data_IF_197039624065
#
_entry.id   IF_197039624065
#
_cell.length_a   1.000
_cell.length_b   1.000
_cell.length_c   1.000
_cell.angle_alpha   90.00
_cell.angle_beta   90.00
_cell.angle_gamma   90.00
#
_symmetry.space_group_name_H-M   'P 1'
#
loop_
_entity.id
_entity.type
_entity.pdbx_description
1 polymer ?
#
# COMPACT_ATOMS: atom_id res chain seq x y z
N UNK A 1 6.19 10.81 -16.37
CA UNK A 1 5.72 10.84 -14.96
C UNK A 1 6.61 9.99 -14.24
N UNK A 2 6.58 10.14 -12.79
CA UNK A 2 7.32 8.86 -11.79
C UNK A 2 6.62 8.30 -11.21
N UNK A 3 6.72 6.89 -11.63
CA UNK A 3 5.59 5.57 -10.81
C UNK A 3 6.33 5.12 -9.80
N UNK A 4 5.63 4.94 -8.56
CA UNK A 4 6.34 4.39 -7.22
C UNK A 4 5.50 3.04 -6.93
N UNK A 5 6.11 2.38 -6.81
CA UNK A 5 5.27 0.57 -6.29
C UNK A 5 5.73 0.31 -4.63
N UNK A 6 4.98 0.54 -3.85
CA UNK A 6 4.95 -0.21 -2.36
C UNK A 6 4.89 -2.08 -2.74
N UNK A 7 6.23 -2.61 -3.15
CA UNK A 7 6.16 -3.99 -3.31
C UNK A 7 5.83 -5.15 -2.49
N UNK A 8 5.49 -6.37 -2.59
CA UNK A 8 5.42 -7.49 -1.96
C UNK A 8 5.85 -8.84 -3.13
N UNK A 9 7.13 -9.09 -3.39
CA UNK A 9 7.40 -10.11 -4.54
C UNK A 9 6.58 -11.93 -4.12
N UNK A 10 6.32 -11.65 -3.20
CA UNK A 10 5.16 -13.10 -2.72
C UNK A 10 4.06 -12.63 -3.36
N UNK A 11 3.31 -11.50 -3.04
CA UNK A 11 2.27 -11.24 -3.49
C UNK A 11 1.87 -11.17 -5.25
N UNK A 12 0.97 -12.07 -5.56
CA UNK A 12 0.31 -12.26 -7.30
C UNK A 12 0.05 -10.71 -7.62
N UNK A 13 -0.89 -10.08 -6.40
CA UNK A 13 -1.16 -8.73 -7.13
C UNK A 13 -0.30 -7.72 -7.27
N UNK A 14 0.62 -7.90 -5.99
CA UNK A 14 1.74 -7.00 -6.27
C UNK A 14 2.28 -7.34 -7.66
N UNK A 15 3.17 -8.36 -7.73
CA UNK A 15 3.70 -8.83 -9.32
C UNK A 15 2.41 -8.49 -10.28
N UNK A 16 1.77 -8.63 -10.19
CA UNK A 16 1.02 -8.21 -11.90
C UNK A 16 0.71 -6.39 -11.96
N UNK A 17 0.71 -6.14 -10.89
CA UNK A 17 0.89 -4.31 -10.85
C UNK A 17 1.73 -4.20 -11.56
N UNK A 18 2.91 -4.78 -10.91
CA UNK A 18 4.72 -4.57 -11.35
C UNK A 18 4.40 -4.83 -13.23
N UNK A 19 3.58 -5.99 -13.10
CA UNK A 19 3.98 -6.30 -14.75
C UNK A 19 3.18 -5.21 -15.33
N UNK A 20 2.70 -4.66 -14.77
CA UNK A 20 1.58 -3.58 -16.08
C UNK A 20 2.32 -2.41 -15.95
N UNK A 21 2.35 -2.19 -14.74
CA UNK A 21 3.11 -0.95 -15.13
C UNK A 21 4.39 -0.84 -16.39
N UNK A 22 5.29 -1.88 -16.06
CA UNK A 22 6.33 -2.17 -17.04
C UNK A 22 6.32 -2.07 -18.70
N UNK A 23 4.82 -2.83 -18.51
CA UNK A 23 4.10 -3.39 -20.00
C UNK A 23 3.77 -1.68 -20.34
N UNK A 24 3.18 -1.10 -19.32
CA UNK A 24 3.07 0.09 -20.16
C UNK A 24 3.76 1.41 -20.63
N UNK A 25 5.05 0.52 -20.29
CA UNK A 25 6.64 1.64 -20.44
C UNK A 25 6.79 2.48 -19.92
N UNK A 26 6.64 2.05 -18.48
CA UNK A 26 7.31 3.50 -16.98
C UNK A 26 8.11 2.15 -16.26
N UNK A 27 9.19 2.47 -15.61
CA UNK A 27 10.28 2.22 -15.04
C UNK A 27 9.88 2.45 -13.40
N UNK A 28 9.21 1.79 -12.64
CA UNK A 28 8.78 2.35 -11.67
C UNK A 28 9.71 2.55 -10.40
N UNK A 29 10.12 3.33 -9.27
CA UNK A 29 10.46 3.17 -8.70
C UNK A 29 9.92 1.73 -7.23
N UNK A 30 10.80 1.04 -6.77
CA UNK A 30 10.50 -0.42 -6.15
C UNK A 30 10.57 -0.31 -5.05
N UNK A 31 9.71 0.08 -4.08
CA UNK A 31 9.95 0.57 -2.58
C UNK A 31 9.79 -0.99 -2.12
N UNK A 32 10.39 -1.83 -1.03
CA UNK A 32 10.92 -3.00 0.05
C UNK A 32 9.93 -2.24 1.06
N UNK A 33 8.51 -1.62 0.86
CA UNK A 33 7.91 -1.52 2.46
C UNK A 33 7.92 -2.25 3.67
N UNK A 34 8.52 -3.74 3.49
CA UNK A 34 8.58 -4.76 4.64
C UNK A 34 9.88 -4.59 5.25
N UNK A 35 10.77 -4.27 3.86
CA UNK A 35 12.26 -3.84 4.84
C UNK A 35 12.88 -2.40 5.10
N UNK A 36 11.78 -1.68 4.38
CA UNK A 36 11.83 -0.12 4.78
C UNK A 36 10.98 0.55 4.78
N UNK A 37 10.24 0.12 6.24
CA UNK A 37 8.70 0.38 6.16
C UNK A 37 8.68 2.11 6.24
N UNK A 38 7.33 2.28 5.71
CA UNK A 38 6.73 4.00 5.58
C UNK A 38 6.67 4.57 7.22
N UNK A 39 7.04 5.56 7.26
CA UNK A 39 6.71 6.27 9.02
C UNK A 39 5.31 6.45 8.93
N UNK A 40 4.50 7.36 9.84
CA UNK A 40 3.02 7.56 9.75
C UNK A 40 2.51 8.99 8.54
N UNK A 41 3.67 9.53 8.68
CA UNK A 41 3.24 10.89 8.18
C UNK A 41 3.55 10.54 6.17
N UNK A 42 4.56 9.37 5.65
CA UNK A 42 4.23 8.90 4.74
C UNK A 42 2.80 8.19 4.30
N UNK A 43 2.04 7.53 5.34
CA UNK A 43 0.95 6.83 5.54
C UNK A 43 -0.25 7.52 5.42
N UNK A 44 0.01 8.77 6.17
CA UNK A 44 -1.33 9.85 5.89
C UNK A 44 -1.54 10.19 4.56
N UNK A 45 -0.34 10.94 3.98
CA UNK A 45 -0.39 11.11 2.68
C UNK A 45 -0.66 9.83 2.03
N UNK A 46 -0.29 8.99 2.10
CA UNK A 46 -0.87 7.77 1.13
C UNK A 46 -2.49 7.79 1.28
N UNK A 47 -2.92 7.79 2.30
CA UNK A 47 -4.41 7.65 3.09
C UNK A 47 -5.18 8.43 2.16
N UNK A 48 -4.74 10.09 2.27
CA UNK A 48 -5.44 10.84 2.27
C UNK A 48 -5.35 11.31 0.37
N UNK A 49 -4.32 10.40 -0.32
CA UNK A 49 -4.20 10.36 -1.77
C UNK A 49 -5.12 9.49 -2.72
N UNK A 50 -5.32 8.78 -1.75
CA UNK A 50 -5.98 7.24 -2.26
C UNK A 50 -7.70 7.50 -1.84
N UNK A 51 -7.60 8.50 -0.59
CA UNK A 51 -9.14 8.14 -0.70
C UNK A 51 -9.85 7.06 0.78
N UNK A 52 -8.49 6.94 1.07
CA UNK A 52 -8.76 5.71 2.04
C UNK A 52 -8.96 5.96 3.44
N UNK A 53 -9.92 5.03 4.30
CA UNK A 53 -9.59 5.26 5.97
C UNK A 53 -8.61 4.44 6.23
N UNK A 54 -7.90 4.54 7.55
CA UNK A 54 -6.50 3.65 7.79
C UNK A 54 -7.09 2.17 7.65
N UNK A 55 -8.34 1.71 7.76
CA UNK A 55 -8.55 0.55 7.91
C UNK A 55 -8.72 -0.50 6.75
N UNK A 56 -8.81 0.35 5.39
CA UNK A 56 -9.17 0.00 4.25
C UNK A 56 -8.04 -0.45 3.39
N UNK A 57 -6.80 0.29 4.36
CA UNK A 57 -5.26 -0.32 3.85
C UNK A 57 -4.93 -1.61 4.31
N UNK A 58 -5.65 -1.75 5.56
CA UNK A 58 -4.92 -2.97 6.28
C UNK A 58 -5.57 -4.20 6.18
N UNK A 59 -4.20 -5.56 6.38
CA UNK A 59 -4.65 -6.67 5.82
C UNK A 59 -5.24 -7.02 7.16
N UNK A 60 -6.72 -6.55 7.59
CA UNK A 60 -7.31 -7.08 8.75
C UNK A 60 -7.47 -8.89 9.11
N UNK A 61 -6.64 -9.70 8.33
CA UNK A 61 -7.08 -11.18 8.21
C UNK A 61 -5.47 -11.59 8.79
N UNK A 62 -4.75 -10.64 8.85
CA UNK A 62 -3.09 -10.75 9.57
C UNK A 62 -3.65 -11.11 11.30
N UNK A 63 -2.32 -11.96 11.39
CA UNK A 63 -2.88 -12.38 12.81
C UNK A 63 -2.18 -11.31 13.91
N UNK A 64 -1.42 -10.13 13.63
CA UNK A 64 -1.08 -8.96 14.37
C UNK A 64 -2.11 -8.20 14.41
N UNK A 65 -3.33 -7.89 13.68
CA UNK A 65 -4.07 -7.47 13.89
C UNK A 65 -5.28 -7.58 14.65
N UNK A 66 -5.53 -8.79 14.82
CA UNK A 66 -6.19 -9.38 16.53
C UNK A 66 -5.25 -8.98 17.58
N UNK A 67 -3.76 -9.78 17.15
CA UNK A 67 -3.29 -10.04 18.39
C UNK A 67 -2.98 -8.62 18.95
N UNK A 68 -2.94 -7.31 18.19
CA UNK A 68 -2.61 -6.07 19.05
C UNK A 68 -3.88 -5.42 19.28
N UNK A 69 -5.46 -5.75 18.80
CA UNK A 69 -6.55 -5.46 19.20
C UNK A 69 -7.31 -3.98 18.44
N UNK A 70 -6.57 -4.12 17.17
CA UNK A 70 -6.89 -3.27 16.17
C UNK A 70 -7.99 -3.42 15.44
N UNK A 71 -9.22 -3.39 16.02
CA UNK A 71 -10.92 -3.92 15.59
C UNK A 71 -10.98 -2.58 15.96
N UNK A 72 -10.82 -2.36 17.43
CA UNK A 72 -11.58 -1.15 17.82
C UNK A 72 -10.74 -0.31 17.92
N UNK A 73 -9.55 0.32 17.40
CA UNK A 73 -8.13 0.86 17.85
C UNK A 73 -8.75 2.26 16.55
N UNK A 74 -8.77 3.59 17.34
CA UNK A 74 -8.82 5.06 16.61
C UNK A 74 -8.17 4.82 14.86
N UNK A 75 -8.06 5.54 14.30
CA UNK A 75 -7.71 6.05 13.21
C UNK A 75 -6.18 6.17 13.46
N UNK A 76 -5.58 6.99 13.79
CA UNK A 76 -4.51 7.34 14.57
C UNK A 76 -3.56 6.24 14.85
N UNK A 77 -4.16 5.25 15.84
CA UNK A 77 -3.72 4.14 16.49
C UNK A 77 -3.54 3.24 15.34
N UNK A 78 -4.16 3.44 14.01
CA UNK A 78 -4.17 2.13 12.93
C UNK A 78 -2.87 2.56 12.19
N UNK A 79 -3.00 4.04 11.89
CA UNK A 79 -1.36 4.27 10.91
C UNK A 79 0.02 4.37 11.83
N UNK A 80 -0.57 4.28 13.49
CA UNK A 80 0.85 4.11 13.85
C UNK A 80 1.17 2.32 13.88
N UNK A 81 -0.09 1.35 14.02
CA UNK A 81 0.24 0.18 13.60
C UNK A 81 0.74 -0.32 12.60
N UNK A 82 0.53 0.68 11.31
CA UNK A 82 1.03 0.38 10.17
C UNK A 82 2.27 0.59 10.14
N UNK A 83 3.05 1.73 10.41
CA UNK A 83 4.22 2.15 10.97
C UNK A 83 5.24 1.57 11.39
N UNK A 84 5.08 0.62 12.93
CA UNK A 84 5.62 -0.17 13.57
C UNK A 84 5.69 -1.95 12.95
N UNK A 85 4.58 -1.92 12.27
CA UNK A 85 4.08 -3.49 11.77
C UNK A 85 3.93 -3.01 10.22
N UNK A 86 4.58 -3.41 9.31
CA UNK A 86 4.23 -2.94 8.10
C UNK A 86 3.55 -4.30 7.37
N UNK A 87 3.70 -5.43 7.66
CA UNK A 87 3.04 -6.45 7.47
C UNK A 87 1.43 -5.84 7.45
N UNK A 88 1.00 -5.76 8.27
CA UNK A 88 -0.18 -5.05 8.19
C UNK A 88 -0.86 -4.34 7.15
N UNK A 89 0.38 -3.68 6.09
CA UNK A 89 0.07 -2.87 4.88
C UNK A 89 -0.52 -3.76 3.61
N UNK A 90 -1.88 -3.17 3.52
CA UNK A 90 -2.40 -4.19 2.11
C UNK A 90 -1.06 -3.67 1.22
N UNK A 91 -1.57 -4.24 0.11
CA UNK A 91 -0.14 -4.60 -1.05
C UNK A 91 -0.97 -4.36 -2.62
N UNK A 92 -0.44 -4.24 -3.37
CA UNK A 92 0.05 -2.95 -3.62
C UNK A 92 -0.06 -1.18 -3.45
N UNK A 93 0.86 -1.09 -2.95
CA UNK A 93 0.15 0.60 -3.17
C UNK A 93 1.38 1.04 -4.28
N UNK A 94 0.41 2.12 -5.69
CA UNK A 94 1.11 2.96 -6.62
C UNK A 94 0.61 4.13 -6.43
N UNK A 95 1.31 4.70 -6.21
CA UNK A 95 1.85 6.54 -6.16
C UNK A 95 2.37 6.43 -7.86
N UNK A 96 1.15 7.87 -8.48
CA UNK A 96 1.62 8.51 -9.62
C UNK A 96 1.23 9.71 -9.88
N UNK A 97 1.84 10.84 -10.59
CA UNK A 97 1.50 12.07 -10.84
C UNK A 97 -0.38 12.41 -10.62
N UNK A 98 -0.84 10.84 -11.20
CA UNK A 98 -2.63 10.72 -11.36
C UNK A 98 -3.38 10.54 -10.22
N UNK A 99 -2.24 10.12 -9.49
CA UNK A 99 -3.45 9.69 -8.31
C UNK A 99 -2.47 8.34 -7.60
N UNK A 100 -3.31 7.98 -6.50
CA UNK A 100 -2.19 6.84 -5.73
C UNK A 100 -3.71 6.28 -5.50
N UNK A 101 -3.52 4.71 -5.39
CA UNK A 101 -4.28 3.43 -5.54
C UNK A 101 -3.76 2.17 -4.82
N UNK A 102 -4.70 1.40 -3.70
CA UNK A 102 -4.14 0.22 -3.27
C UNK A 102 -4.95 -0.33 -5.00
N UNK A 103 -3.89 -1.17 -5.18
CA UNK A 103 -4.17 -1.84 -6.32
C UNK A 103 -4.49 -3.38 -6.51
N UNK A 104 -5.74 -3.48 -6.16
CA UNK A 104 -6.33 -4.81 -5.89
C UNK A 104 -7.84 -5.14 -6.35
N UNK A 105 -8.07 -5.64 -7.64
CA UNK A 105 -7.26 -6.20 -8.25
C UNK A 105 -5.94 -5.04 -9.16
N UNK A 106 -4.96 -6.26 -9.47
CA UNK A 106 -3.83 -5.57 -10.24
C UNK A 106 -4.08 -4.13 -11.45
N UNK A 107 -5.02 -4.38 -11.88
CA UNK A 107 -5.70 -3.52 -13.04
C UNK A 107 -5.90 -2.54 -12.68
N UNK A 108 -6.53 -2.18 -11.36
CA UNK A 108 -6.68 -0.83 -10.81
C UNK A 108 -5.24 0.14 -11.21
N UNK A 109 -4.39 -0.69 -11.17
CA UNK A 109 -3.29 0.04 -11.98
C UNK A 109 -3.58 1.33 -12.51
N UNK A 110 -4.14 1.00 -13.88
CA UNK A 110 -4.67 1.57 -15.04
C UNK A 110 -4.74 2.82 -14.88
N UNK A 111 -6.02 2.86 -14.01
CA UNK A 111 -6.92 3.97 -13.64
C UNK A 111 -5.66 5.35 -13.56
N UNK A 112 -4.49 5.14 -12.92
CA UNK A 112 -3.69 6.36 -12.85
C UNK A 112 -1.87 6.02 -13.59
N UNK A 113 -2.17 5.23 -14.59
CA UNK A 113 -1.23 5.54 -15.51
C UNK A 113 -1.25 6.25 -17.07
#
# INVERSE_FOLDING_TARGET
MQVTIWHNPACTNSRGALTLIRDAGFDPQVVDYLGTPPDAATLRTVLADAGLRPVELMRTKEAAFAELGLANASDEALVEAMAAHPRLINRPVVITDKGTRLCRPPETVLEIL
#
